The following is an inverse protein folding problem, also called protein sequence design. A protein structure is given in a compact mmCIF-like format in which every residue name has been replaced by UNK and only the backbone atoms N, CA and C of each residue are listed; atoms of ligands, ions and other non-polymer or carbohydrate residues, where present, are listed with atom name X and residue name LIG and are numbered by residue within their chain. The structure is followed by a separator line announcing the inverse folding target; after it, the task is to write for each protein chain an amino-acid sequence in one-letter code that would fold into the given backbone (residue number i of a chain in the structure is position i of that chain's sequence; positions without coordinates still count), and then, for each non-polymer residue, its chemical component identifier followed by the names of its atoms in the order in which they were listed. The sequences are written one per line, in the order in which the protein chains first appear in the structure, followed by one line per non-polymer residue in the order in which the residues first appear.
data_IF_405641393543
#
_entry.id   IF_405641393543
#
_cell.length_a   1.000
_cell.length_b   1.000
_cell.length_c   1.000
_cell.angle_alpha   90.00
_cell.angle_beta   90.00
_cell.angle_gamma   90.00
#
_symmetry.space_group_name_H-M   'P 1'
#
loop_
_entity.id
_entity.type
_entity.pdbx_description
1 polymer ?
#
# COMPACT_ATOMS: atom_id res chain seq x y z
N UNK A 1 -22.73 55.30 -8.15
CA UNK A 1 -23.34 54.15 -8.09
C UNK A 1 -22.47 52.83 -7.64
N UNK A 2 -21.75 52.71 -7.04
CA UNK A 2 -21.12 51.63 -7.21
C UNK A 2 -21.71 50.56 -7.64
N UNK A 3 -20.51 49.26 -8.36
CA UNK A 3 -20.41 48.18 -8.17
C UNK A 3 -19.16 47.82 -8.97
N UNK A 4 -18.38 47.80 -8.13
CA UNK A 4 -16.95 46.85 -7.96
C UNK A 4 -17.15 45.18 -8.47
N UNK A 5 -17.22 44.80 -9.11
CA UNK A 5 -17.18 43.11 -10.04
C UNK A 5 -16.06 42.54 -9.28
N UNK A 6 -16.07 42.62 -7.53
CA UNK A 6 -15.06 41.25 -7.06
C UNK A 6 -15.30 39.85 -8.01
N UNK A 7 -14.25 39.87 -8.97
CA UNK A 7 -14.18 38.80 -9.36
C UNK A 7 -13.51 37.45 -7.78
N UNK A 8 -14.74 36.96 -7.29
CA UNK A 8 -14.26 36.26 -6.33
C UNK A 8 -13.52 34.60 -6.89
N UNK A 9 -12.51 34.55 -6.81
CA UNK A 9 -11.28 33.50 -7.31
C UNK A 9 -12.01 32.58 -5.91
N UNK A 10 -12.89 31.73 -6.22
CA UNK A 10 -12.87 30.96 -5.32
C UNK A 10 -11.97 29.69 -5.61
N UNK A 11 -10.57 30.08 -4.83
CA UNK A 11 -9.93 29.16 -4.11
C UNK A 11 -11.09 28.06 -3.60
N UNK A 12 -10.91 27.46 -4.19
CA UNK A 12 -11.61 26.19 -4.18
C UNK A 12 -10.58 25.65 -3.45
N UNK A 13 -10.32 25.63 -2.30
CA UNK A 13 -9.46 24.99 -0.97
C UNK A 13 -10.19 22.90 -0.72
N UNK A 14 -9.65 22.53 -2.29
CA UNK A 14 -9.40 21.18 -2.36
C UNK A 14 -8.86 20.79 -0.54
N UNK A 15 -9.85 20.42 0.03
CA UNK A 15 -9.68 20.26 1.69
C UNK A 15 -8.86 18.47 1.58
N UNK A 16 -7.61 18.84 2.57
CA UNK A 16 -6.90 17.85 2.58
C UNK A 16 -5.51 17.21 1.60
N UNK A 17 -5.41 18.15 0.69
CA UNK A 17 -3.52 17.47 0.61
C UNK A 17 -2.60 17.31 1.09
N UNK A 18 -2.39 17.68 2.26
CA UNK A 18 -1.60 18.29 3.13
C UNK A 18 -1.32 16.83 3.70
N UNK A 19 -2.54 16.10 4.68
CA UNK A 19 -2.34 14.76 5.27
C UNK A 19 -2.14 13.56 4.18
N UNK A 20 -2.53 13.83 2.82
CA UNK A 20 -2.49 12.53 2.09
C UNK A 20 -0.97 12.63 1.61
N UNK A 21 -0.30 13.47 1.61
CA UNK A 21 1.16 13.66 1.09
C UNK A 21 2.20 12.53 2.40
N UNK A 22 1.94 12.83 3.58
CA UNK A 22 2.65 12.41 4.80
C UNK A 22 2.26 10.78 4.64
N UNK A 23 0.84 10.75 4.84
CA UNK A 23 0.18 9.20 4.21
C UNK A 23 0.44 8.60 3.46
N UNK A 24 0.83 8.50 2.72
CA UNK A 24 1.76 7.95 1.01
C UNK A 24 2.76 7.54 0.71
N UNK A 25 4.09 8.54 1.82
CA UNK A 25 5.12 8.44 1.83
C UNK A 25 4.96 7.36 3.43
N UNK A 26 4.69 7.77 4.04
CA UNK A 26 4.52 6.20 5.26
C UNK A 26 4.15 5.01 4.80
N UNK A 27 2.77 4.70 3.24
CA UNK A 27 2.91 3.80 2.86
C UNK A 27 3.80 3.29 1.98
N UNK A 28 4.37 4.07 1.21
CA UNK A 28 5.49 3.57 0.46
C UNK A 28 6.58 2.45 1.22
N UNK A 29 7.10 3.56 2.51
CA UNK A 29 7.75 3.13 3.38
C UNK A 29 7.56 1.57 3.74
N UNK A 30 6.23 1.78 4.11
CA UNK A 30 5.79 0.16 4.45
C UNK A 30 6.08 -0.89 3.10
N UNK A 31 5.57 -0.68 1.78
CA UNK A 31 5.63 -1.32 0.56
C UNK A 31 7.12 -1.58 0.85
N UNK A 32 7.86 -1.35 1.01
CA UNK A 32 8.94 -1.38 0.59
C UNK A 32 9.81 -2.52 2.06
N UNK A 33 9.20 -2.94 2.67
CA UNK A 33 8.78 -4.35 3.52
C UNK A 33 8.19 -5.14 3.32
N UNK A 34 7.17 -5.06 1.44
CA UNK A 34 6.95 -6.49 0.76
C UNK A 34 8.04 -7.25 0.28
N UNK A 35 9.16 -7.65 0.45
CA UNK A 35 9.66 -8.36 0.73
C UNK A 35 9.95 -9.79 1.10
N UNK A 36 9.98 -10.69 0.60
CA UNK A 36 10.09 -12.11 1.60
C UNK A 36 11.97 -12.68 1.50
N UNK A 37 12.45 -12.48 2.01
CA UNK A 37 13.76 -13.38 2.20
C UNK A 37 14.29 -14.60 2.97
N UNK A 38 15.12 -15.51 2.95
CA UNK A 38 15.41 -16.69 3.66
C UNK A 38 14.51 -17.28 2.78
N UNK A 39 13.52 -18.09 1.15
CA UNK A 39 13.10 -18.89 0.85
C UNK A 39 14.32 -19.85 0.32
N UNK A 40 14.54 -20.91 0.47
CA UNK A 40 15.55 -21.75 0.19
C UNK A 40 14.79 -22.42 -1.04
N UNK A 41 14.46 -22.09 -2.06
CA UNK A 41 13.97 -22.31 -3.50
C UNK A 41 14.81 -23.49 -3.59
N UNK A 42 15.81 -23.82 -3.53
CA UNK A 42 16.53 -24.96 -4.47
C UNK A 42 16.48 -26.14 -3.54
N UNK A 43 15.75 -26.56 -2.34
CA UNK A 43 15.33 -27.31 -1.73
C UNK A 43 13.69 -27.70 -1.82
N UNK A 44 12.91 -26.33 -1.92
CA UNK A 44 11.68 -26.55 -2.08
C UNK A 44 11.45 -27.34 -3.34
N UNK A 45 10.89 -28.70 -2.82
CA UNK A 45 9.99 -29.13 -4.08
C UNK A 45 8.65 -28.68 -4.16
N UNK A 46 8.33 -28.17 -5.48
CA UNK A 46 7.33 -27.42 -6.02
C UNK A 46 6.45 -28.13 -5.97
N UNK A 47 5.45 -28.05 -4.82
CA UNK A 47 4.50 -28.38 -3.71
C UNK A 47 3.41 -27.59 -4.83
N UNK A 48 2.40 -28.21 -4.90
CA UNK A 48 0.67 -27.26 -5.10
C UNK A 48 0.54 -25.73 -3.79
N UNK A 49 0.77 -26.25 -2.92
CA UNK A 49 0.98 -25.58 -1.31
C UNK A 49 1.95 -24.22 -1.87
N UNK A 50 3.65 -24.32 -2.09
CA UNK A 50 4.14 -23.77 -1.90
C UNK A 50 4.29 -22.52 -3.38
N UNK A 51 3.67 -22.67 -4.47
CA UNK A 51 2.56 -21.71 -5.73
C UNK A 51 1.71 -21.28 -5.09
N UNK A 52 0.88 -21.64 -4.51
CA UNK A 52 -0.04 -20.80 -3.78
C UNK A 52 0.61 -20.01 -3.13
N UNK A 53 1.55 -20.24 -1.99
CA UNK A 53 1.93 -19.02 -0.95
C UNK A 53 2.61 -17.81 -2.01
N UNK A 54 3.20 -18.48 -3.12
CA UNK A 54 4.00 -17.63 -3.75
C UNK A 54 3.19 -16.42 -4.47
N UNK A 55 2.64 -17.15 -5.34
CA UNK A 55 1.11 -16.71 -5.59
C UNK A 55 0.47 -15.33 -4.59
N UNK A 56 0.41 -15.94 -3.56
CA UNK A 56 -0.47 -15.10 -2.34
C UNK A 56 0.75 -13.95 -1.78
N UNK A 57 2.04 -14.11 -1.69
CA UNK A 57 3.01 -12.68 -1.70
C UNK A 57 2.97 -12.18 -2.93
N UNK A 58 3.09 -12.24 -3.90
CA UNK A 58 2.79 -11.56 -5.54
C UNK A 58 1.39 -10.58 -5.38
N UNK A 59 0.25 -11.05 -4.93
CA UNK A 59 -0.71 -10.61 -5.54
C UNK A 59 -1.08 -9.44 -3.84
N UNK A 60 -0.30 -9.90 -3.16
CA UNK A 60 -0.50 -9.11 -1.54
C UNK A 60 0.23 -8.00 -1.81
N UNK A 61 1.68 -7.86 -2.86
CA UNK A 61 2.27 -6.90 -2.91
C UNK A 61 1.54 -5.88 -3.79
N UNK A 62 0.83 -6.60 -5.15
CA UNK A 62 0.73 -5.85 -6.25
C UNK A 62 -1.23 -5.19 -5.74
N UNK A 63 -1.19 -5.64 -4.78
CA UNK A 63 -2.50 -4.42 -4.39
C UNK A 63 -2.21 -3.43 -3.66
N UNK A 64 -1.08 -3.59 -2.38
CA UNK A 64 -0.58 -3.17 -1.83
C UNK A 64 -0.54 -1.60 -2.90
N UNK A 65 0.91 -1.75 -4.01
CA UNK A 65 1.20 -1.16 -4.79
C UNK A 65 -0.10 -0.42 -5.74
N UNK A 66 -1.30 -1.15 -5.84
CA UNK A 66 -2.43 -0.56 -6.22
C UNK A 66 -3.33 0.50 -5.02
N UNK A 67 -3.00 0.26 -4.40
CA UNK A 67 -3.30 1.43 -3.06
C UNK A 67 -2.64 2.76 -3.20
N UNK A 68 -1.20 2.71 -3.19
CA UNK A 68 -0.76 3.45 -2.82
C UNK A 68 -0.79 4.31 -4.12
N UNK A 69 -0.78 3.94 -5.52
CA UNK A 69 -1.31 4.35 -6.95
C UNK A 69 -2.38 5.57 -6.60
N UNK A 70 -3.34 4.48 -6.28
CA UNK A 70 -5.15 5.52 -6.25
C UNK A 70 -4.66 6.50 -5.24
N UNK A 71 -4.31 6.44 -3.87
CA UNK A 71 -3.76 7.45 -3.52
C UNK A 71 -3.05 8.68 -3.84
N UNK A 72 -2.06 8.40 -4.46
CA UNK A 72 -1.35 9.13 -5.72
C UNK A 72 -2.30 10.02 -6.33
N UNK A 73 -3.08 9.42 -6.94
CA UNK A 73 -3.71 9.55 -8.32
C UNK A 73 -5.40 11.03 -7.58
N UNK A 74 -5.50 10.74 -6.02
CA UNK A 74 -6.27 11.49 -5.15
C UNK A 74 -7.25 10.70 -4.94
N UNK A 75 -7.44 9.39 -5.55
CA UNK A 75 -8.47 8.52 -4.95
C UNK A 75 -8.36 7.28 -3.84
N UNK A 76 -8.94 8.02 -2.52
CA UNK A 76 -8.91 7.78 -1.55
C UNK A 76 -10.40 6.30 -0.90
N UNK A 77 -9.77 5.57 -1.17
CA UNK A 77 -10.14 4.40 -1.22
C UNK A 77 -10.68 3.29 0.12
N UNK A 78 -10.33 4.13 1.16
CA UNK A 78 -10.54 3.77 2.59
C UNK A 78 -10.50 5.07 3.58
N UNK A 79 -11.69 4.68 4.31
CA UNK A 79 -11.82 5.34 5.47
C UNK A 79 -10.73 5.39 6.74
N UNK A 80 -9.82 4.68 6.56
CA UNK A 80 -8.75 4.49 7.58
C UNK A 80 -7.66 4.63 6.60
N UNK A 81 -6.65 5.84 7.89
CA UNK A 81 -5.51 5.88 7.21
C UNK A 81 -4.54 4.48 6.32
N UNK A 82 -4.45 5.27 4.71
CA UNK A 82 -3.31 4.52 3.95
C UNK A 82 -2.41 3.40 4.96
N UNK A 83 -1.80 4.06 5.88
CA UNK A 83 -0.69 3.15 6.63
C UNK A 83 -1.25 1.95 7.23
N UNK A 84 -2.28 2.20 7.91
CA UNK A 84 -2.55 1.24 8.53
C UNK A 84 -3.58 0.44 8.32
N UNK A 85 -3.86 0.08 6.24
CA UNK A 85 -4.97 -0.37 5.69
C UNK A 85 -3.60 -1.45 4.97
N UNK A 86 -2.57 -0.97 5.30
CA UNK A 86 -1.04 -1.94 4.74
C UNK A 86 -0.46 -2.00 6.03
N UNK A 87 -0.27 -1.97 7.02
CA UNK A 87 0.61 -2.88 8.06
C UNK A 87 -0.69 -4.06 8.12
N UNK A 88 -1.79 -4.08 8.46
CA UNK A 88 -2.67 -5.06 7.99
C UNK A 88 -2.46 -5.84 6.97
N UNK A 89 -2.02 -5.34 5.71
CA UNK A 89 -1.99 -6.26 4.39
C UNK A 89 -0.70 -6.93 5.15
N UNK A 90 0.13 -6.67 5.55
CA UNK A 90 1.40 -6.54 5.69
C UNK A 90 1.86 -7.86 6.89
N UNK A 91 1.15 -7.65 7.49
CA UNK A 91 0.63 -9.02 8.87
C UNK A 91 0.20 -10.13 7.78
N UNK A 92 -0.73 -10.51 6.75
CA UNK A 92 -0.72 -11.49 6.13
C UNK A 92 0.05 -11.97 5.39
N UNK A 93 0.87 -10.94 4.53
CA UNK A 93 2.18 -11.37 3.75
C UNK A 93 3.13 -11.76 4.65
N UNK A 94 3.41 -11.60 5.88
CA UNK A 94 4.66 -12.07 6.59
C UNK A 94 4.26 -13.41 6.76
N UNK A 95 3.05 -13.71 7.28
CA UNK A 95 2.50 -15.16 6.85
C UNK A 95 2.19 -16.12 6.10
N UNK A 96 2.19 -15.40 4.89
CA UNK A 96 2.41 -16.43 3.62
C UNK A 96 3.63 -16.63 3.51
N UNK A 97 4.41 -15.55 3.90
CA UNK A 97 6.36 -15.62 3.65
C UNK A 97 6.49 -16.53 4.58
N UNK A 98 6.54 -16.86 5.97
CA UNK A 98 6.41 -17.56 7.05
C UNK A 98 6.30 -19.40 6.67
N UNK A 99 4.95 -19.13 5.95
CA UNK A 99 4.71 -20.39 5.53
C UNK A 99 5.55 -21.36 4.26
N UNK A 100 6.17 -20.32 3.37
CA UNK A 100 7.25 -20.88 3.02
C UNK A 100 8.73 -20.75 3.49
N UNK A 101 8.99 -20.81 4.53
CA UNK A 101 9.93 -20.78 5.56
C UNK A 101 10.97 -19.36 5.41
N UNK A 102 9.46 -18.47 4.95
CA UNK A 102 10.70 -17.34 4.53
C UNK A 102 10.09 -16.03 6.22
N UNK A 103 11.10 -15.72 6.39
CA UNK A 103 11.69 -14.54 7.82
C UNK A 103 11.61 -15.08 8.65
N UNK A 104 12.80 -15.06 9.31
CA UNK A 104 13.67 -15.09 10.95
C UNK A 104 14.87 -13.67 10.73
N UNK A 105 14.58 -12.86 11.22
CA UNK A 105 14.94 -11.37 11.87
C UNK A 105 15.66 -10.24 10.82
#
# INVERSE_FOLDING_TARGET
MLRLSFITCALLFTGCAFGTSKEIKQAEKLLEHFQCHNIESSQMMHSPIINYYEHALGNSRQKVEAYVQSYKDGDILFHEPLPDVISVEYEHYKEACQSLGGLSQ
#
